data_IF_222662580697
#
_entry.id   IF_222662580697
#
_cell.length_a   1.000
_cell.length_b   1.000
_cell.length_c   1.000
_cell.angle_alpha   90.00
_cell.angle_beta   90.00
_cell.angle_gamma   90.00
#
_symmetry.space_group_name_H-M   'P 1'
#
loop_
_entity.id
_entity.type
_entity.pdbx_description
1 polymer ?
#
# COMPACT_ATOMS: atom_id res chain seq x y z
N UNK A 1 49.62 -36.52 -4.87
CA UNK A 1 47.91 -36.35 -4.63
C UNK A 1 47.95 -35.02 -4.29
N UNK A 2 47.77 -34.33 -5.09
CA UNK A 2 47.07 -33.36 -4.46
C UNK A 2 45.22 -33.32 -4.51
N UNK A 3 44.71 -33.55 -4.10
CA UNK A 3 42.91 -33.24 -3.81
C UNK A 3 42.38 -32.07 -4.97
N UNK A 4 42.05 -32.37 -6.11
CA UNK A 4 41.28 -30.62 -6.67
C UNK A 4 39.91 -30.46 -5.60
N UNK A 5 40.24 -29.40 -5.52
CA UNK A 5 38.75 -28.55 -4.91
C UNK A 5 37.63 -28.40 -6.27
N UNK A 6 35.90 -29.39 -5.57
CA UNK A 6 35.40 -28.90 -6.02
C UNK A 6 34.72 -27.97 -6.54
N UNK A 7 35.19 -27.28 -7.60
CA UNK A 7 34.04 -25.65 -7.82
C UNK A 7 32.59 -25.98 -7.73
N UNK A 8 32.06 -24.86 -6.59
CA UNK A 8 31.14 -24.74 -6.41
C UNK A 8 30.31 -24.20 -7.64
N UNK A 9 29.63 -25.33 -8.35
CA UNK A 9 28.76 -24.59 -9.33
C UNK A 9 27.22 -24.01 -8.53
N UNK A 10 27.90 -22.60 -7.81
CA UNK A 10 26.99 -21.53 -7.26
C UNK A 10 26.34 -20.99 -8.51
N UNK A 11 24.91 -21.74 -8.95
CA UNK A 11 23.93 -21.55 -10.11
C UNK A 11 23.83 -19.68 -9.22
N UNK A 12 24.49 -18.69 -9.46
CA UNK A 12 23.72 -17.43 -9.16
C UNK A 12 22.31 -17.35 -10.09
N UNK A 13 21.17 -17.87 -9.18
CA UNK A 13 20.24 -17.23 -10.08
C UNK A 13 20.01 -15.93 -9.76
N UNK A 14 20.41 -15.24 -10.76
CA UNK A 14 19.98 -13.63 -11.10
C UNK A 14 18.52 -13.75 -10.08
N UNK A 15 18.77 -12.91 -9.12
CA UNK A 15 17.47 -12.45 -8.38
C UNK A 15 17.03 -11.41 -9.58
N UNK A 16 16.34 -11.30 -10.68
CA UNK A 16 15.80 -10.63 -11.50
C UNK A 16 15.02 -9.85 -11.30
N UNK A 17 15.10 -8.69 -10.66
CA UNK A 17 15.09 -7.44 -10.23
C UNK A 17 13.61 -7.39 -11.42
N UNK A 18 12.64 -7.84 -11.24
CA UNK A 18 11.30 -7.28 -12.04
C UNK A 18 11.80 -5.91 -12.65
N UNK A 19 11.44 -5.91 -14.27
CA UNK A 19 11.59 -4.78 -14.85
C UNK A 19 10.69 -3.75 -13.90
N UNK A 20 11.35 -2.36 -14.20
CA UNK A 20 11.01 -1.61 -13.04
C UNK A 20 9.39 -1.00 -13.69
N UNK A 21 7.88 -1.81 -12.70
CA UNK A 21 7.00 -1.50 -12.94
C UNK A 21 6.95 -0.32 -12.10
N UNK A 22 6.94 1.21 -13.38
CA UNK A 22 6.33 2.32 -12.55
C UNK A 22 5.18 2.18 -12.16
N UNK A 23 5.63 1.91 -10.98
CA UNK A 23 4.38 1.78 -9.83
C UNK A 23 3.76 3.30 -9.14
N UNK A 24 2.92 3.72 -9.88
CA UNK A 24 2.38 4.82 -9.36
C UNK A 24 2.00 4.92 -7.62
N UNK A 25 2.54 5.83 -6.97
CA UNK A 25 2.66 5.46 -5.85
C UNK A 25 1.52 6.31 -5.39
N UNK A 26 0.56 5.41 -5.01
CA UNK A 26 -0.82 6.49 -3.97
C UNK A 26 -0.41 7.24 -3.03
N UNK A 27 -1.38 8.38 -2.55
CA UNK A 27 -1.38 8.97 -1.64
C UNK A 27 -2.27 8.21 -0.58
N UNK A 28 -2.12 8.90 0.80
CA UNK A 28 -3.01 8.25 1.75
C UNK A 28 -4.96 8.40 1.48
N UNK A 29 -5.38 9.52 0.78
CA UNK A 29 -6.41 9.68 0.49
C UNK A 29 -6.76 8.91 -0.77
N UNK A 30 -5.68 8.79 -2.10
CA UNK A 30 -6.10 7.54 -3.03
C UNK A 30 -6.32 6.29 -2.48
N UNK A 31 -5.09 5.64 -1.66
CA UNK A 31 -5.63 4.34 -0.84
C UNK A 31 -6.82 4.35 0.17
N UNK A 32 -7.16 5.13 0.48
CA UNK A 32 -8.44 5.04 1.55
C UNK A 32 -9.79 5.31 0.31
N UNK A 33 -9.54 5.51 -0.71
CA UNK A 33 -10.48 5.51 -2.21
C UNK A 33 -10.52 3.85 -2.27
N UNK A 34 -9.62 3.45 -2.72
CA UNK A 34 -8.90 1.71 -3.44
C UNK A 34 -9.56 1.60 -2.14
N UNK A 35 -9.68 1.68 -0.82
CA UNK A 35 -9.81 0.48 0.20
C UNK A 35 -11.44 0.47 0.39
N UNK A 36 -12.10 1.61 0.21
CA UNK A 36 -13.59 1.51 -0.03
C UNK A 36 -14.71 1.38 -0.98
N UNK A 37 -13.75 1.32 -2.09
CA UNK A 37 -14.52 0.23 -3.44
C UNK A 37 -14.08 -1.17 -2.86
N UNK A 38 -12.87 -1.77 -2.55
CA UNK A 38 -13.07 -2.95 -1.78
C UNK A 38 -13.77 -3.13 -1.01
N UNK A 39 -14.17 -2.71 -0.51
CA UNK A 39 -15.06 -2.59 0.97
C UNK A 39 -16.68 -2.77 0.30
N UNK A 40 -16.92 -2.28 -0.43
CA UNK A 40 -18.10 -2.33 -0.96
C UNK A 40 -18.34 -4.05 -1.65
N UNK A 41 -17.24 -3.99 -2.53
CA UNK A 41 -16.88 -5.41 -3.27
C UNK A 41 -17.15 -7.00 -2.38
N UNK A 42 -16.46 -6.81 -1.21
CA UNK A 42 -16.85 -7.50 0.00
C UNK A 42 -17.87 -7.71 0.81
N UNK A 43 -18.47 -6.79 0.41
CA UNK A 43 -19.89 -6.25 1.50
C UNK A 43 -21.37 -7.02 0.39
N UNK A 44 -20.60 -6.76 -0.57
CA UNK A 44 -21.32 -7.53 -1.83
C UNK A 44 -21.18 -9.08 -2.08
N UNK A 45 -19.91 -9.42 -1.64
CA UNK A 45 -19.87 -10.67 -1.40
C UNK A 45 -20.40 -11.21 -0.70
N UNK A 46 -20.20 -10.96 0.81
CA UNK A 46 -20.93 -11.18 2.04
C UNK A 46 -22.49 -11.58 2.07
N UNK A 47 -22.68 -10.54 1.33
CA UNK A 47 -24.76 -10.77 0.95
C UNK A 47 -24.96 -11.72 0.11
N UNK A 48 -23.78 -11.67 -0.82
CA UNK A 48 -24.29 -13.27 -1.49
C UNK A 48 -24.28 -14.28 -1.13
N UNK A 49 -22.94 -14.57 -0.20
CA UNK A 49 -22.55 -15.55 0.33
C UNK A 49 -24.00 -15.84 1.67
N UNK A 50 -24.74 -14.97 2.49
CA UNK A 50 -25.16 -15.55 3.56
C UNK A 50 -27.09 -15.44 2.90
N UNK A 51 -26.87 -15.44 1.31
CA UNK A 51 -28.39 -15.47 0.51
C UNK A 51 -28.41 -16.70 -0.24
N UNK A 52 -27.34 -17.04 -0.81
CA UNK A 52 -27.11 -18.44 -1.42
C UNK A 52 -27.59 -19.78 -0.53
N UNK A 53 -28.32 -20.81 -1.83
CA UNK A 53 -28.86 -21.80 -1.34
C UNK A 53 -27.98 -22.57 -0.64
N UNK A 54 -26.37 -22.46 -0.34
CA UNK A 54 -26.15 -22.98 0.45
C UNK A 54 -24.41 -21.97 0.96
N UNK A 55 -25.46 -21.94 2.21
CA UNK A 55 -24.07 -20.70 2.73
C UNK A 55 -22.81 -21.63 3.80
N UNK A 56 -22.00 -21.20 3.25
CA UNK A 56 -20.91 -21.92 3.75
C UNK A 56 -20.36 -20.85 5.04
N UNK A 57 -20.54 -20.98 6.25
CA UNK A 57 -20.47 -20.45 7.22
C UNK A 57 -18.70 -20.07 7.12
N UNK A 58 -17.49 -20.78 6.86
CA UNK A 58 -16.43 -20.43 6.88
C UNK A 58 -15.97 -19.29 6.25
N UNK A 59 -16.46 -19.43 4.68
CA UNK A 59 -16.17 -18.72 3.67
C UNK A 59 -16.90 -16.79 4.40
N UNK A 60 -18.34 -17.21 5.05
CA UNK A 60 -19.03 -15.80 5.81
C UNK A 60 -17.90 -15.51 6.29
N UNK A 61 -17.32 -15.78 7.31
CA UNK A 61 -16.56 -15.70 8.57
C UNK A 61 -15.00 -15.01 7.90
N UNK A 62 -14.65 -15.26 6.76
CA UNK A 62 -13.15 -14.96 5.71
C UNK A 62 -13.61 -13.43 5.32
N UNK A 63 -14.86 -13.49 5.22
CA UNK A 63 -15.02 -12.34 3.94
C UNK A 63 -15.48 -11.30 5.39
N UNK A 64 -16.29 -11.58 6.39
CA UNK A 64 -16.27 -10.76 7.63
C UNK A 64 -14.71 -10.18 7.76
N UNK A 65 -13.99 -11.15 8.41
CA UNK A 65 -12.84 -10.90 8.90
C UNK A 65 -12.19 -9.99 7.70
N UNK A 66 -12.32 -10.21 6.46
CA UNK A 66 -12.01 -9.24 5.33
C UNK A 66 -12.21 -7.78 5.52
N UNK A 67 -13.37 -7.85 5.81
CA UNK A 67 -13.82 -6.43 6.14
C UNK A 67 -13.78 -5.64 6.38
N UNK A 68 -13.52 -6.64 8.02
CA UNK A 68 -12.86 -5.57 9.00
C UNK A 68 -11.49 -5.13 8.79
N UNK A 69 -10.62 -5.72 8.18
CA UNK A 69 -9.40 -5.51 8.02
C UNK A 69 -9.30 -4.03 7.10
N UNK A 70 -9.93 -4.65 5.97
CA UNK A 70 -10.11 -3.49 4.95
C UNK A 70 -10.71 -2.07 5.83
N UNK A 71 -11.57 -2.21 6.79
CA UNK A 71 -12.10 -1.04 7.51
C UNK A 71 -11.43 -0.17 8.33
N UNK A 72 -10.93 -1.37 9.11
CA UNK A 72 -9.48 -0.69 10.42
C UNK A 72 -8.71 -0.20 9.49
N UNK A 73 -7.88 -0.40 8.24
CA UNK A 73 -6.78 0.12 6.98
C UNK A 73 -7.57 1.73 6.80
N UNK A 74 -8.43 1.39 6.51
CA UNK A 74 -9.41 2.50 5.65
C UNK A 74 -8.73 3.75 6.78
N UNK A 75 -9.47 3.62 7.93
CA UNK A 75 -9.83 4.26 8.85
C UNK A 75 -8.20 5.17 9.05
N UNK A 76 -7.10 3.88 9.58
CA UNK A 76 -6.44 4.56 9.69
C UNK A 76 -5.13 5.15 8.60
N UNK A 77 -5.33 5.08 7.26
CA UNK A 77 -5.15 6.30 5.96
C UNK A 77 -6.28 7.52 6.00
N UNK A 78 -7.16 7.43 6.39
CA UNK A 78 -8.00 8.73 6.53
C UNK A 78 -7.47 9.71 8.07
N UNK A 79 -6.83 8.86 8.92
CA UNK A 79 -6.22 9.72 10.02
C UNK A 79 -5.20 10.51 9.16
N UNK A 80 -3.90 9.50 8.82
CA UNK A 80 -2.99 10.14 7.89
C UNK A 80 -3.10 10.86 7.10
N UNK A 81 -3.95 11.02 6.08
CA UNK A 81 -4.32 11.79 5.36
C UNK A 81 -4.24 13.38 6.04
N UNK A 82 -5.28 13.48 7.22
CA UNK A 82 -5.83 14.47 7.92
C UNK A 82 -4.60 14.72 8.74
N UNK A 83 -3.90 13.89 9.40
CA UNK A 83 -2.82 14.32 9.66
C UNK A 83 -1.67 15.34 9.32
N UNK A 84 -1.37 14.69 7.63
CA UNK A 84 -1.29 15.21 6.83
C UNK A 84 -0.99 16.58 6.42
N UNK A 85 -2.43 16.62 5.92
CA UNK A 85 -3.17 18.13 5.92
C UNK A 85 -3.22 18.58 6.62
N UNK A 86 -2.99 18.89 8.16
CA UNK A 86 -2.63 19.61 8.88
C UNK A 86 -1.37 20.04 9.50
N UNK A 87 -0.66 19.12 9.13
CA UNK A 87 1.20 19.61 8.78
C UNK A 87 1.47 20.16 7.59
N UNK A 88 0.55 20.53 6.81
CA UNK A 88 1.05 20.85 5.19
C UNK A 88 0.18 21.88 5.19
N UNK A 89 -0.61 22.56 6.08
CA UNK A 89 -0.98 23.60 6.39
C UNK A 89 -0.55 24.53 7.48
N UNK A 90 0.15 23.53 8.39
CA UNK A 90 1.53 24.44 9.70
C UNK A 90 2.24 24.77 9.12
N UNK A 91 3.26 24.16 8.00
CA UNK A 91 4.54 23.98 7.89
C UNK A 91 4.50 24.39 6.11
N UNK A 92 4.11 24.04 5.53
CA UNK A 92 4.02 23.75 4.05
C UNK A 92 3.94 25.67 3.60
N UNK A 93 3.35 26.50 3.79
CA UNK A 93 3.64 27.88 3.42
C UNK A 93 5.39 28.30 3.38
N UNK A 94 5.96 27.86 4.12
CA UNK A 94 7.55 28.09 4.30
C UNK A 94 8.50 27.73 2.99
N UNK A 95 7.52 27.15 2.05
CA UNK A 95 8.13 26.54 0.70
C UNK A 95 7.49 27.33 -0.42
N UNK A 96 7.21 28.53 0.26
CA UNK A 96 6.77 29.31 -0.63
C UNK A 96 8.49 30.04 -1.53
N UNK A 97 9.19 30.16 -2.56
CA UNK A 97 10.65 30.41 -2.95
C UNK A 97 10.17 31.77 -2.84
N UNK A 98 10.77 32.56 -1.79
CA UNK A 98 11.40 33.39 -1.92
C UNK A 98 11.83 34.29 -3.14
N UNK A 99 11.22 34.60 -4.01
CA UNK A 99 12.14 35.15 -5.67
C UNK A 99 13.16 35.57 -5.50
N UNK A 100 14.38 34.95 -5.22
CA UNK A 100 15.84 35.59 -5.73
C UNK A 100 16.76 34.31 -4.65
N UNK A 101 17.16 33.68 -5.69
CA UNK A 101 18.08 32.37 -5.37
C UNK A 101 19.64 32.81 -5.80
N UNK A 102 19.65 34.04 -5.56
CA UNK A 102 21.40 34.31 -5.27
C UNK A 102 22.09 34.57 -3.70
N UNK A 103 23.00 33.57 -3.40
CA UNK A 103 23.49 33.91 -2.51
C UNK A 103 24.72 34.89 -2.39
N UNK A 104 24.77 35.89 -2.04
CA UNK A 104 26.19 37.00 -2.19
C UNK A 104 27.14 36.45 -1.13
N UNK A 105 28.02 35.59 -1.51
CA UNK A 105 29.00 35.00 -0.97
C UNK A 105 30.19 36.68 -0.99
N UNK A 106 30.83 37.43 0.06
CA UNK A 106 31.43 38.40 0.27
C UNK A 106 32.20 38.05 1.39
#
# INVERSE_FOLDING_TARGET
MTAAEPAATGAQTADQRPDSDDYDLLTFGEVAARLSEELVSAAAELERARNGDSADPDRIRALEERIQLLQTSKDRYRREERSNETFTRRFGSLLRPSADPRPRWT
#
